data_IF_161725020332
#
_entry.id   IF_161725020332
#
_cell.length_a   1.000
_cell.length_b   1.000
_cell.length_c   1.000
_cell.angle_alpha   90.00
_cell.angle_beta   90.00
_cell.angle_gamma   90.00
#
_symmetry.space_group_name_H-M   'P 1'
#
loop_
_entity.id
_entity.type
_entity.pdbx_description
1 polymer ?
#
# COMPACT_ATOMS: atom_id res chain seq x y z
N UNK A 1 -12.66 -7.26 4.87
CA UNK A 1 -12.85 -7.20 3.71
C UNK A 1 -11.13 -6.36 3.30
N UNK A 2 -11.02 -6.19 2.17
CA UNK A 2 -9.84 -5.83 1.59
C UNK A 2 -10.50 -4.42 0.89
N UNK A 3 -9.60 -3.25 0.70
CA UNK A 3 -9.78 -2.33 0.29
C UNK A 3 -8.91 -1.79 -0.97
N UNK A 4 -9.35 -0.94 -1.94
CA UNK A 4 -8.01 -0.92 -3.22
C UNK A 4 -9.20 0.42 -3.46
N UNK A 5 -8.17 1.27 -4.67
CA UNK A 5 -8.33 2.58 -5.37
C UNK A 5 -8.51 2.35 -6.76
N UNK A 6 -9.23 3.02 -7.34
CA UNK A 6 -9.19 3.14 -8.57
C UNK A 6 -8.80 4.41 -8.84
N UNK A 7 -8.12 5.37 -9.71
CA UNK A 7 -7.79 6.39 -10.18
C UNK A 7 -8.43 7.22 -11.48
N UNK A 8 -9.37 6.40 -12.48
CA UNK A 8 -10.07 6.95 -12.72
C UNK A 8 -12.01 6.42 -13.42
N UNK A 9 -12.53 6.42 -12.60
CA UNK A 9 -13.21 7.50 -11.87
C UNK A 9 -12.62 7.37 -10.47
N UNK A 10 -12.07 8.43 -9.53
CA UNK A 10 -11.59 8.32 -8.36
C UNK A 10 -12.74 7.73 -7.33
N UNK A 11 -12.27 6.65 -6.71
CA UNK A 11 -13.23 5.61 -6.13
C UNK A 11 -12.29 5.19 -5.35
N UNK A 12 -12.92 4.65 -4.05
CA UNK A 12 -12.02 3.72 -3.05
C UNK A 12 -13.36 2.63 -3.03
N UNK A 13 -12.76 1.26 -3.40
CA UNK A 13 -13.53 0.34 -3.83
C UNK A 13 -13.33 -0.74 -2.63
N UNK A 14 -14.07 -1.94 -2.18
CA UNK A 14 -14.10 -2.85 -1.18
C UNK A 14 -14.49 -4.40 -1.64
N UNK A 15 -13.81 -5.23 -1.55
CA UNK A 15 -14.11 -6.87 -1.70
C UNK A 15 -13.69 -7.53 -0.54
N UNK A 16 -14.56 -8.75 -1.04
CA UNK A 16 -14.41 -10.17 0.33
C UNK A 16 -12.78 -10.49 -0.35
N UNK A 17 -12.36 -11.36 0.63
CA UNK A 17 -10.94 -11.91 0.44
C UNK A 17 -11.16 -12.99 -0.45
N UNK A 18 -12.25 -13.22 -1.25
CA UNK A 18 -12.29 -14.20 -2.20
C UNK A 18 -12.10 -13.11 -3.89
N UNK A 19 -12.08 -12.00 -3.89
CA UNK A 19 -11.81 -10.60 -4.85
C UNK A 19 -13.08 -10.26 -5.48
N UNK A 20 -14.47 -10.52 -4.77
CA UNK A 20 -15.25 -10.23 -5.28
C UNK A 20 -15.73 -8.79 -4.37
N UNK A 21 -15.84 -7.59 -5.40
CA UNK A 21 -16.52 -6.52 -5.40
C UNK A 21 -17.47 -6.47 -4.54
N UNK A 22 -17.75 -5.75 -3.60
CA UNK A 22 -19.46 -5.63 -2.90
C UNK A 22 -19.53 -4.24 -3.03
N UNK A 23 -18.49 -3.09 -2.66
CA UNK A 23 -19.04 -2.12 -2.99
C UNK A 23 -18.03 -0.78 -3.36
N UNK A 24 -18.28 0.30 -3.79
CA UNK A 24 -17.38 1.43 -4.17
C UNK A 24 -17.97 2.76 -3.68
N UNK A 25 -16.92 3.83 -3.59
CA UNK A 25 -17.40 4.99 -3.07
C UNK A 25 -16.53 5.78 -4.25
N UNK A 26 -17.51 6.90 -4.91
CA UNK A 26 -16.24 8.12 -5.88
C UNK A 26 -16.01 9.37 -4.82
N UNK A 27 -14.94 9.49 -4.92
CA UNK A 27 -14.34 10.60 -4.02
C UNK A 27 -13.64 11.23 -4.61
N UNK A 28 -14.04 12.29 -5.71
CA UNK A 28 -13.88 13.48 -6.26
C UNK A 28 -12.89 14.17 -5.96
N UNK A 29 -12.61 14.29 -5.29
CA UNK A 29 -11.72 15.51 -4.48
C UNK A 29 -10.35 14.98 -4.48
N UNK A 30 -10.23 13.74 -4.45
CA UNK A 30 -8.46 12.65 -4.06
C UNK A 30 -8.82 12.60 -5.61
N UNK A 31 -7.62 13.54 -6.47
CA UNK A 31 -7.18 13.15 -7.96
C UNK A 31 -6.30 11.95 -7.81
N UNK A 32 -6.18 11.36 -7.95
CA UNK A 32 -5.02 10.08 -9.17
C UNK A 32 -4.87 9.81 -7.97
N UNK A 33 -5.35 8.93 -7.39
CA UNK A 33 -5.62 8.60 -5.87
C UNK A 33 -4.83 6.53 -6.27
N UNK A 34 -3.95 6.16 -5.65
CA UNK A 34 -2.65 5.63 -6.30
C UNK A 34 -3.04 4.20 -4.60
N UNK A 35 -3.22 4.86 -3.59
CA UNK A 35 -2.92 3.65 -2.38
C UNK A 35 -3.99 4.23 -1.31
N UNK A 36 -4.42 3.05 -0.78
CA UNK A 36 -5.53 3.33 0.28
C UNK A 36 -4.89 2.66 1.30
N UNK A 37 -4.83 2.80 2.37
CA UNK A 37 -4.61 2.06 4.30
C UNK A 37 -5.73 2.61 5.39
N UNK A 38 -6.15 1.35 5.45
CA UNK A 38 -7.10 1.33 6.58
C UNK A 38 -6.16 1.65 8.13
N UNK A 39 -7.25 2.63 9.14
CA UNK A 39 -6.42 2.85 9.97
C UNK A 39 -6.60 2.30 11.18
N UNK A 40 -8.07 2.49 11.47
CA UNK A 40 -8.62 2.33 12.55
C UNK A 40 -10.64 2.52 11.89
N UNK A 41 -11.35 1.46 12.72
CA UNK A 41 -12.95 2.35 12.60
C UNK A 41 -13.38 2.45 11.30
N UNK A 42 -13.57 3.62 10.75
CA UNK A 42 -14.31 4.47 9.55
C UNK A 42 -12.66 5.31 8.99
N UNK A 43 -11.71 5.12 9.46
CA UNK A 43 -10.70 6.10 8.77
C UNK A 43 -9.66 5.61 8.19
N UNK A 44 -9.62 5.77 7.09
CA UNK A 44 -8.39 5.49 6.23
C UNK A 44 -7.78 6.68 5.66
N UNK A 45 -6.30 6.63 5.21
CA UNK A 45 -5.75 7.20 4.67
C UNK A 45 -5.80 6.69 3.06
N UNK A 46 -6.16 7.50 2.35
CA UNK A 46 -6.11 7.82 0.52
C UNK A 46 -4.61 8.99 -0.04
N UNK A 47 -3.97 7.85 -0.67
CA UNK A 47 -3.19 8.69 -1.39
C UNK A 47 -3.12 9.13 -2.80
N UNK A 48 -2.76 10.69 -2.71
CA UNK A 48 -3.16 11.21 -4.11
C UNK A 48 -1.60 11.64 -4.79
N UNK A 49 -1.35 10.87 -5.85
CA UNK A 49 -0.26 11.28 -6.81
C UNK A 49 -0.02 12.09 -7.41
N UNK A 50 -0.83 13.07 -8.42
CA UNK A 50 -0.81 13.88 -8.49
C UNK A 50 -0.65 15.32 -7.51
N UNK A 51 -1.04 14.98 -6.11
CA UNK A 51 -1.10 15.89 -4.93
C UNK A 51 0.42 15.68 -4.07
N UNK A 52 0.85 14.51 -4.17
CA UNK A 52 1.86 14.49 -3.56
C UNK A 52 1.67 14.23 -1.50
N UNK A 53 0.71 13.60 -1.53
CA UNK A 53 0.00 13.81 -0.49
C UNK A 53 -0.88 12.66 0.15
N UNK A 54 -0.95 12.49 1.36
CA UNK A 54 -2.12 11.29 1.82
C UNK A 54 -3.37 11.79 2.90
N UNK A 55 -4.22 11.94 2.33
CA UNK A 55 -5.97 12.50 2.82
C UNK A 55 -6.24 11.65 4.05
N UNK A 56 -6.49 12.01 5.03
CA UNK A 56 -7.35 11.49 6.15
C UNK A 56 -9.00 11.38 5.62
N UNK A 57 -9.52 10.13 5.36
CA UNK A 57 -10.96 10.02 5.22
C UNK A 57 -11.15 9.36 6.47
N UNK A 58 -13.00 9.48 6.78
CA UNK A 58 -13.89 9.15 7.51
C UNK A 58 -14.63 8.58 6.52
N UNK A 59 -14.78 7.27 6.02
CA UNK A 59 -15.37 6.85 4.57
C UNK A 59 -16.61 5.73 5.77
N UNK A 60 -18.07 6.03 5.77
CA UNK A 60 -19.18 5.52 6.67
C UNK A 60 -19.54 4.24 5.11
N UNK A 61 -18.89 3.20 4.96
CA UNK A 61 -19.51 2.31 3.27
C UNK A 61 -20.81 1.34 3.98
N UNK A 62 -21.14 1.71 5.37
CA UNK A 62 -22.55 1.12 5.13
C UNK A 62 -23.44 2.25 4.68
N UNK A 63 -23.48 3.66 4.58
CA UNK A 63 -24.37 4.80 4.07
C UNK A 63 -23.40 4.97 2.98
N UNK A 64 -22.43 4.34 2.77
CA UNK A 64 -21.92 5.18 1.18
C UNK A 64 -21.86 6.37 1.14
N UNK A 65 -21.01 7.04 2.22
CA UNK A 65 -21.08 8.37 2.54
C UNK A 65 -19.08 8.86 2.84
N UNK A 66 -18.89 9.91 2.99
CA UNK A 66 -17.51 10.20 3.44
C UNK A 66 -17.09 11.61 4.03
N UNK A 67 -16.34 11.77 4.66
CA UNK A 67 -15.52 13.03 4.79
C UNK A 67 -14.09 13.23 5.10
N UNK A 68 -13.60 14.69 3.68
CA UNK A 68 -12.87 14.60 4.28
C UNK A 68 -11.72 14.69 5.61
N UNK A 69 -10.69 14.85 6.20
CA UNK A 69 -10.76 15.57 7.84
C UNK A 69 -9.40 16.37 7.61
N UNK A 70 -8.15 15.45 7.04
CA UNK A 70 -7.14 16.46 6.63
C UNK A 70 -5.68 15.95 5.62
N UNK A 71 -5.13 16.72 5.73
CA UNK A 71 -4.14 15.91 4.70
C UNK A 71 -2.67 16.52 4.99
N UNK A 72 -1.70 15.21 4.87
CA UNK A 72 -0.43 15.41 4.63
C UNK A 72 0.59 15.54 3.63
N UNK A 73 1.21 16.94 3.62
CA UNK A 73 1.63 16.51 2.13
C UNK A 73 3.28 16.18 2.37
N UNK A 74 3.59 15.15 1.21
CA UNK A 74 4.94 14.68 1.44
C UNK A 74 5.78 15.11 0.36
N UNK A 75 7.08 16.65 0.76
CA UNK A 75 7.73 17.01 -0.02
C UNK A 75 8.44 16.04 -1.08
N UNK A 76 8.84 16.50 -2.47
CA UNK A 76 8.94 15.78 -3.00
C UNK A 76 8.37 14.09 -3.93
N UNK A 77 6.95 14.06 -3.68
CA UNK A 77 6.05 13.34 -4.05
C UNK A 77 5.41 13.20 -5.49
N UNK A 78 5.19 14.95 -5.62
CA UNK A 78 5.03 15.32 -7.10
C UNK A 78 5.93 15.15 -8.18
N UNK A 79 5.71 14.56 -9.06
CA UNK A 79 6.53 14.27 -9.97
C UNK A 79 6.05 13.98 -11.87
N UNK A 80 6.32 14.60 -12.65
CA UNK A 80 5.88 14.63 -13.99
C UNK A 80 5.76 13.22 -14.38
N UNK A 81 4.62 12.62 -14.94
CA UNK A 81 4.66 11.38 -15.46
C UNK A 81 4.63 10.29 -14.64
N UNK A 82 3.65 9.92 -13.87
CA UNK A 82 3.39 8.70 -12.69
C UNK A 82 4.87 7.92 -12.31
N UNK A 83 5.22 9.31 -11.17
CA UNK A 83 6.20 8.45 -10.64
C UNK A 83 6.16 8.83 -9.08
N UNK A 84 5.33 9.41 -8.70
CA UNK A 84 4.84 9.88 -7.40
C UNK A 84 4.76 8.88 -6.15
N UNK A 85 3.51 9.34 -5.34
CA UNK A 85 3.19 8.80 -4.06
C UNK A 85 1.94 7.62 -4.27
N UNK A 86 2.76 5.94 -4.21
CA UNK A 86 2.09 4.70 -4.62
C UNK A 86 1.87 3.95 -3.50
N UNK A 87 2.09 4.17 -3.10
CA UNK A 87 2.23 3.16 -1.54
C UNK A 87 1.82 3.82 -0.04
N UNK A 88 1.05 3.05 1.00
CA UNK A 88 1.33 3.72 1.95
C UNK A 88 0.64 2.47 3.04
N UNK A 89 1.03 2.51 4.23
CA UNK A 89 1.30 1.33 4.87
C UNK A 89 1.02 1.98 6.33
N UNK A 90 0.37 1.65 7.52
CA UNK A 90 0.25 2.14 9.01
C UNK A 90 0.48 1.27 9.71
N UNK A 91 1.47 1.55 10.56
CA UNK A 91 1.86 1.04 11.94
C UNK A 91 0.87 1.62 13.20
N UNK A 92 0.00 0.86 13.48
CA UNK A 92 -0.99 1.42 14.60
C UNK A 92 -0.59 1.94 15.69
N UNK A 93 0.66 0.90 16.25
CA UNK A 93 0.98 0.44 17.49
C UNK A 93 2.27 1.64 17.76
N UNK A 94 2.80 2.34 17.04
CA UNK A 94 3.58 3.47 17.11
C UNK A 94 3.04 4.55 15.93
N UNK A 95 2.43 4.61 15.70
CA UNK A 95 1.26 6.08 14.72
C UNK A 95 1.65 6.29 13.95
N UNK A 96 2.52 5.74 13.04
CA UNK A 96 3.79 5.48 12.08
C UNK A 96 2.93 5.75 10.50
N UNK A 97 2.67 6.31 9.56
CA UNK A 97 2.58 5.92 8.30
C UNK A 97 3.57 6.22 7.33
N UNK A 98 3.76 4.98 7.06
CA UNK A 98 4.57 4.79 6.16
C UNK A 98 3.89 5.27 4.63
N UNK A 99 5.29 6.40 3.84
CA UNK A 99 4.70 6.56 2.48
C UNK A 99 5.84 6.32 1.49
N UNK A 100 5.21 5.84 0.31
CA UNK A 100 6.31 5.32 -1.13
C UNK A 100 6.60 5.93 -2.04
N UNK A 101 7.56 6.78 -2.21
CA UNK A 101 7.19 6.99 -3.63
C UNK A 101 8.00 6.16 -4.99
N UNK A 102 7.30 5.67 -5.79
CA UNK A 102 7.61 4.76 -6.54
C UNK A 102 8.95 5.06 -7.55
N UNK A 103 10.03 6.26 -7.77
CA UNK A 103 10.90 5.74 -8.52
C UNK A 103 11.44 7.04 -9.23
N UNK A 104 13.19 7.41 -8.89
CA UNK A 104 13.61 8.10 -9.66
C UNK A 104 13.46 9.69 -8.22
N UNK A 105 14.36 9.20 -7.52
CA UNK A 105 14.63 7.89 -6.92
C UNK A 105 13.80 7.17 -5.89
N UNK A 106 13.32 5.91 -5.88
CA UNK A 106 12.68 5.06 -5.02
C UNK A 106 12.89 5.58 -3.49
N UNK A 107 11.89 6.33 -2.70
CA UNK A 107 11.81 6.78 -1.13
C UNK A 107 10.62 6.04 -0.60
N UNK A 108 11.12 5.63 0.56
CA UNK A 108 10.69 5.39 1.62
C UNK A 108 10.10 6.52 2.79
N UNK A 109 9.50 7.26 2.89
CA UNK A 109 9.11 8.12 4.30
C UNK A 109 8.68 7.69 5.18
N UNK A 110 9.26 7.49 6.25
CA UNK A 110 8.72 7.27 7.96
C UNK A 110 7.74 8.47 8.24
N UNK A 111 6.57 9.03 8.39
CA UNK A 111 5.82 9.91 8.90
C UNK A 111 5.57 9.56 10.12
N UNK A 112 5.62 10.13 11.47
CA UNK A 112 5.23 9.90 12.95
C UNK A 112 4.43 11.11 12.90
N UNK A 113 3.31 10.42 13.04
CA UNK A 113 1.70 11.14 13.08
C UNK A 113 1.64 11.41 14.85
N UNK A 114 1.49 12.91 14.80
CA UNK A 114 1.45 13.13 16.73
C UNK A 114 0.13 13.83 16.80
N UNK A 115 -1.39 13.62 16.66
CA UNK A 115 -2.45 14.40 16.33
C UNK A 115 -2.26 15.35 15.54
N UNK A 116 -2.07 16.49 15.43
CA UNK A 116 -1.88 17.99 14.49
C UNK A 116 -0.68 18.02 14.01
N UNK A 117 0.43 17.55 14.83
CA UNK A 117 1.43 17.43 14.33
C UNK A 117 2.50 16.17 13.52
N UNK A 118 3.19 16.04 12.36
CA UNK A 118 3.75 15.30 12.16
C UNK A 118 5.07 15.76 11.32
N UNK A 119 5.81 14.61 11.58
CA UNK A 119 6.99 14.77 11.34
C UNK A 119 7.66 13.56 10.05
N UNK A 120 8.52 13.96 9.22
CA UNK A 120 9.15 13.28 8.22
C UNK A 120 9.90 12.83 8.01
N UNK A 121 10.96 11.41 7.65
CA UNK A 121 11.76 11.11 7.82
C UNK A 121 12.31 9.71 6.50
N UNK A 122 13.55 9.78 5.96
CA UNK A 122 13.80 8.82 4.53
C UNK A 122 13.90 7.63 5.31
N UNK A 123 13.52 6.79 5.13
CA UNK A 123 14.38 5.10 5.50
C UNK A 123 15.90 5.04 4.23
N UNK A 124 16.51 4.56 5.25
CA UNK A 124 17.75 4.17 4.37
C UNK A 124 18.15 4.01 3.14
N UNK A 125 18.46 4.46 2.41
CA UNK A 125 18.68 3.99 0.70
C UNK A 125 19.25 2.21 0.72
N UNK A 126 19.26 1.68 2.03
CA UNK A 126 19.39 -0.07 1.67
C UNK A 126 18.38 -0.57 1.61
N UNK A 127 17.41 -0.14 2.20
CA UNK A 127 15.93 -0.56 1.82
C UNK A 127 15.33 -0.58 0.79
N UNK A 128 16.05 0.88 0.03
CA UNK A 128 15.19 0.60 -1.56
C UNK A 128 15.92 0.21 -2.68
N UNK A 129 17.46 0.21 -2.25
CA UNK A 129 18.57 -0.51 -2.99
C UNK A 129 17.96 -1.75 -3.82
N UNK A 130 17.55 -2.81 -3.26
CA UNK A 130 17.51 -4.05 -3.50
C UNK A 130 16.21 -3.73 -4.46
N UNK A 131 15.27 -2.87 -4.91
CA UNK A 131 13.70 -2.64 -5.68
C UNK A 131 14.48 -1.69 -7.11
N UNK A 132 13.79 -1.71 -7.74
CA UNK A 132 13.80 -0.56 -9.03
C UNK A 132 12.05 0.17 -8.85
N UNK A 133 11.28 0.02 -8.11
CA UNK A 133 10.26 0.52 -7.93
C UNK A 133 9.47 0.09 -6.55
N UNK A 134 8.89 0.81 -6.60
CA UNK A 134 7.75 0.70 -5.11
C UNK A 134 6.46 1.06 -5.77
N UNK A 135 5.34 -0.04 -5.87
CA UNK A 135 3.96 -0.05 -6.58
C UNK A 135 2.96 -0.15 -5.33
N UNK A 136 3.66 -0.87 -4.06
CA UNK A 136 2.54 -1.03 -2.60
C UNK A 136 3.08 -0.95 -1.70
N UNK A 137 2.79 -0.82 -0.30
CA UNK A 137 3.10 -0.97 0.99
C UNK A 137 2.00 -2.28 1.91
N UNK A 138 2.59 -2.79 2.77
CA UNK A 138 1.88 -2.81 3.57
C UNK A 138 2.65 -3.28 5.31
N UNK A 139 2.28 -2.48 6.00
CA UNK A 139 2.92 -2.84 7.60
C UNK A 139 1.93 -3.96 8.25
N UNK A 140 3.19 -5.08 8.41
CA UNK A 140 2.62 -5.96 9.28
C UNK A 140 2.86 -6.01 11.25
N UNK A 141 1.66 -5.93 12.00
CA UNK A 141 1.95 -5.49 13.18
C UNK A 141 2.42 -6.67 13.55
N UNK A 142 2.38 -7.32 13.60
CA UNK A 142 1.88 -9.08 14.54
C UNK A 142 4.10 -9.61 14.24
N UNK A 143 4.30 -9.27 12.93
CA UNK A 143 5.75 -9.42 13.01
C UNK A 143 6.88 -7.76 12.63
N UNK A 144 6.12 -6.76 13.06
CA UNK A 144 6.70 -5.65 13.29
C UNK A 144 6.74 -5.58 11.77
N UNK A 145 6.78 -5.48 10.94
CA UNK A 145 8.18 -5.82 9.34
C UNK A 145 6.80 -5.18 8.51
N UNK A 146 8.14 -3.99 7.54
CA UNK A 146 7.27 -3.13 6.28
C UNK A 146 7.02 -4.31 5.16
N UNK A 147 6.34 -4.88 4.47
CA UNK A 147 6.35 -5.36 3.08
C UNK A 147 6.51 -4.37 1.75
N UNK A 148 7.14 -4.11 1.53
CA UNK A 148 7.58 -3.36 -0.35
C UNK A 148 7.34 -4.47 -1.56
N UNK A 149 6.10 -4.01 -2.06
CA UNK A 149 6.14 -4.81 -3.28
C UNK A 149 6.63 -3.75 -4.43
N UNK A 150 7.03 -4.23 -5.33
CA UNK A 150 7.81 -3.93 -6.60
C UNK A 150 7.50 -4.23 -7.70
N UNK A 151 6.90 -4.23 -8.60
CA UNK A 151 6.46 -4.56 -10.13
C UNK A 151 7.58 -4.81 -11.07
N UNK A 152 8.26 -3.90 -10.97
CA UNK A 152 9.65 -4.13 -12.11
C UNK A 152 10.60 -4.94 -11.15
N UNK A 153 10.62 -5.54 -10.54
CA UNK A 153 11.59 -6.32 -9.45
C UNK A 153 10.97 -7.09 -9.95
N UNK A 154 9.50 -7.46 -10.03
CA UNK A 154 8.09 -8.77 -9.79
C UNK A 154 8.98 -9.73 -7.97
N UNK A 155 8.82 -8.61 -7.29
CA UNK A 155 8.95 -9.30 -5.81
C UNK A 155 8.51 -7.99 -4.85
N UNK A 156 8.33 -9.19 -4.00
CA UNK A 156 7.55 -8.13 -2.61
C UNK A 156 9.18 -8.76 -1.52
N UNK A 157 9.64 -7.55 -0.38
CA UNK A 157 10.40 -7.75 0.22
C UNK A 157 9.88 -7.81 1.71
N UNK A 158 10.06 -8.32 2.58
CA UNK A 158 9.83 -8.11 3.90
C UNK A 158 11.00 -7.47 4.29
N UNK A 159 10.74 -6.18 5.36
CA UNK A 159 11.74 -5.36 5.86
C UNK A 159 11.41 -5.39 7.18
N UNK A 160 12.52 -5.54 8.22
CA UNK A 160 12.33 -5.64 9.40
C UNK A 160 12.57 -4.33 9.87
N UNK A 161 12.33 -3.38 11.52
CA UNK A 161 12.08 -2.21 12.03
C UNK A 161 13.74 -1.88 12.02
N UNK A 162 14.60 -2.95 11.95
CA UNK A 162 16.07 -2.19 11.59
C UNK A 162 16.75 -1.53 10.23
N UNK A 163 15.20 -1.70 9.46
CA UNK A 163 15.61 -1.41 7.75
C UNK A 163 16.51 -2.10 6.98
N UNK A 164 16.54 -4.03 7.79
CA UNK A 164 17.25 -4.99 6.87
C UNK A 164 15.94 -5.27 5.82
N UNK A 165 16.45 -6.28 4.79
CA UNK A 165 15.66 -6.71 4.03
C UNK A 165 15.71 -8.78 4.91
N UNK A 166 14.53 -9.33 5.47
CA UNK A 166 14.51 -10.56 6.01
C UNK A 166 14.19 -11.53 5.25
N UNK A 167 13.27 -11.29 4.16
CA UNK A 167 12.85 -11.94 3.12
C UNK A 167 12.22 -11.47 2.23
N UNK A 168 12.14 -12.80 0.76
CA UNK A 168 11.89 -12.25 -0.29
C UNK A 168 10.60 -12.86 -0.82
N UNK A 169 10.05 -12.96 -1.51
CA UNK A 169 8.96 -13.38 -2.18
C UNK A 169 9.11 -13.01 -3.63
N UNK A 170 9.68 -14.36 -5.11
CA UNK A 170 9.43 -13.30 -5.88
C UNK A 170 7.74 -13.71 -6.71
N UNK A 171 7.84 -12.84 -7.68
CA UNK A 171 6.09 -12.95 -8.49
C UNK A 171 6.53 -13.50 -10.15
N UNK A 172 7.34 -14.40 -10.20
CA UNK A 172 7.51 -14.73 -11.61
C UNK A 172 6.75 -16.05 -11.73
N UNK A 173 6.78 -16.53 -12.89
CA UNK A 173 6.24 -18.15 -13.60
C UNK A 173 7.27 -18.94 -12.76
N UNK A 174 6.52 -20.26 -11.84
CA UNK A 174 7.04 -20.87 -11.21
C UNK A 174 7.71 -20.44 -10.11
N UNK A 175 7.57 -19.79 -9.16
CA UNK A 175 7.68 -19.37 -7.71
C UNK A 175 6.14 -18.98 -7.35
N UNK A 176 6.08 -19.74 -6.09
CA UNK A 176 4.23 -19.32 -4.88
C UNK A 176 3.62 -20.09 -5.81
N UNK A 177 3.57 -20.82 -6.80
CA UNK A 177 2.51 -21.84 -7.41
C UNK A 177 2.41 -20.66 -8.64
N UNK A 178 2.54 -19.67 -9.08
CA UNK A 178 2.29 -18.78 -10.30
C UNK A 178 2.72 -19.64 -11.44
N UNK A 179 1.49 -19.84 -11.94
CA UNK A 179 1.76 -20.21 -13.62
C UNK A 179 2.27 -19.62 -14.93
N UNK A 180 2.28 -18.22 -14.46
CA UNK A 180 2.82 -16.85 -15.58
C UNK A 180 3.11 -15.80 -14.39
N UNK A 181 4.13 -14.86 -14.92
CA UNK A 181 4.30 -13.59 -13.79
C UNK A 181 3.12 -12.96 -13.76
N UNK A 182 3.36 -12.04 -12.43
CA UNK A 182 2.53 -10.98 -12.38
C UNK A 182 2.70 -10.03 -12.73
N UNK A 183 1.30 -9.50 -13.93
CA UNK A 183 1.86 -8.76 -14.60
C UNK A 183 1.50 -7.01 -13.66
N UNK A 184 2.24 -6.03 -13.57
CA UNK A 184 1.66 -4.66 -13.18
C UNK A 184 1.28 -4.77 -11.74
N UNK A 185 1.84 -5.30 -10.80
CA UNK A 185 1.47 -5.70 -9.36
C UNK A 185 1.52 -4.25 -9.09
N UNK A 186 0.18 -3.80 -8.47
CA UNK A 186 -0.39 -2.08 -7.76
C UNK A 186 -0.66 -2.07 -6.70
N UNK A 187 -0.65 -3.48 -5.76
CA UNK A 187 -1.77 -3.21 -4.12
C UNK A 187 -1.01 -4.76 -3.67
N UNK A 188 -1.01 -4.56 -2.23
CA UNK A 188 -0.62 -5.59 -1.50
C UNK A 188 -0.72 -5.61 -0.08
N UNK A 189 -2.10 -6.90 0.51
CA UNK A 189 -2.34 -6.45 1.69
C UNK A 189 -1.46 -8.14 1.96
N UNK A 190 -1.58 -8.08 3.57
CA UNK A 190 -1.69 -9.30 4.38
C UNK A 190 -2.65 -9.81 5.62
N UNK A 191 -3.46 -10.35 5.48
CA UNK A 191 -4.29 -11.10 6.83
C UNK A 191 -3.95 -11.20 7.97
N UNK A 192 -4.17 -11.38 9.08
CA UNK A 192 -4.13 -11.41 10.44
C UNK A 192 -3.73 -13.75 10.09
N UNK A 193 -4.30 -14.02 9.39
CA UNK A 193 -3.92 -15.86 8.99
C UNK A 193 -3.40 -15.68 8.36
N UNK A 194 -1.98 -14.98 7.86
CA UNK A 194 -1.11 -15.02 7.23
C UNK A 194 -1.50 -14.62 5.29
N UNK A 195 -2.92 -14.98 5.01
CA UNK A 195 -2.86 -14.63 3.80
C UNK A 195 -2.33 -13.58 2.84
N UNK A 196 -1.54 -13.66 2.01
CA UNK A 196 -1.13 -12.37 1.36
C UNK A 196 -2.30 -12.22 -0.09
N UNK A 197 -2.45 -11.09 -0.10
CA UNK A 197 -3.29 -10.26 -1.27
C UNK A 197 -2.64 -9.17 -2.35
N UNK A 198 -2.41 -9.44 -3.42
CA UNK A 198 -1.42 -8.58 -4.51
C UNK A 198 -2.91 -8.43 -5.37
N UNK A 199 -3.57 -6.93 -6.02
CA UNK A 199 -3.77 -6.69 -6.74
C UNK A 199 -3.22 -6.01 -8.16
N UNK A 200 -3.28 -6.26 -9.44
CA UNK A 200 -2.63 -6.23 -10.68
C UNK A 200 -3.28 -5.79 -11.92
N UNK A 201 -2.62 -4.63 -12.73
CA UNK A 201 -3.44 -4.30 -13.53
C UNK A 201 -3.87 -5.73 -14.68
N UNK A 202 -4.57 -5.37 -16.05
CA UNK A 202 -5.49 -4.66 -15.55
C UNK A 202 -7.26 -4.72 -14.93
N UNK A 203 -6.96 -5.45 -13.94
CA UNK A 203 -7.88 -6.17 -13.36
C UNK A 203 -7.92 -8.02 -12.91
N UNK A 204 -6.49 -7.59 -12.36
CA UNK A 204 -6.31 -9.10 -11.41
C UNK A 204 -6.05 -9.49 -10.01
N UNK A 205 -6.68 -9.98 -9.74
CA UNK A 205 -6.92 -10.58 -7.79
C UNK A 205 -5.48 -11.94 -7.66
N UNK A 206 -4.97 -11.83 -7.05
CA UNK A 206 -4.00 -12.87 -6.28
C UNK A 206 -3.96 -13.21 -4.59
N UNK A 207 -4.07 -14.31 -4.55
CA UNK A 207 -4.22 -14.55 -3.18
C UNK A 207 -3.36 -15.95 -2.86
N UNK A 208 -2.34 -15.62 -2.23
CA UNK A 208 -1.45 -16.15 -1.68
C UNK A 208 -1.64 -17.14 -0.08
N UNK A 209 -1.74 -18.37 0.29
CA UNK A 209 -1.72 -19.19 1.14
C UNK A 209 -0.59 -19.44 2.19
N UNK A 210 -0.89 -18.87 3.33
CA UNK A 210 0.04 -19.28 4.51
C UNK A 210 0.27 -20.96 4.19
N UNK A 211 1.33 -21.45 4.02
CA UNK A 211 1.34 -22.82 3.81
C UNK A 211 1.75 -23.11 5.43
N UNK A 212 0.47 -23.58 6.32
CA UNK A 212 0.80 -24.98 7.58
C UNK A 212 1.93 -25.37 7.24
N UNK A 213 2.89 -25.20 8.27
CA UNK A 213 4.19 -25.91 8.26
C UNK A 213 3.53 -27.14 9.21
N UNK A 214 3.45 -28.29 8.82
CA UNK A 214 2.64 -29.46 9.29
C UNK A 214 4.07 -30.12 10.11
N UNK A 215 3.84 -29.68 11.03
CA UNK A 215 4.70 -30.33 12.42
C UNK A 215 5.07 -30.77 12.20
#
# INVERSE_FOLDING_TARGET
LLFAVVNNPPEVVWMTPEGERTGSLLIPEITDPEAVEWMEDNLFRVGSEKEGSAWLVNIDILKGSYQLLSNIKLEGYTQPGNKGLEGLAWDKDNQVLFAAKEKKPVIISRVDVQREKYSVSTLPASVTSPVRDVSGLHYHSPTASLLVLSDESKAVLEINNEGEVTDRMYLNAGWAGLAEDIPQAEGIALDDSGNLYIVSEPNLFYRFFQKNSRS
#
